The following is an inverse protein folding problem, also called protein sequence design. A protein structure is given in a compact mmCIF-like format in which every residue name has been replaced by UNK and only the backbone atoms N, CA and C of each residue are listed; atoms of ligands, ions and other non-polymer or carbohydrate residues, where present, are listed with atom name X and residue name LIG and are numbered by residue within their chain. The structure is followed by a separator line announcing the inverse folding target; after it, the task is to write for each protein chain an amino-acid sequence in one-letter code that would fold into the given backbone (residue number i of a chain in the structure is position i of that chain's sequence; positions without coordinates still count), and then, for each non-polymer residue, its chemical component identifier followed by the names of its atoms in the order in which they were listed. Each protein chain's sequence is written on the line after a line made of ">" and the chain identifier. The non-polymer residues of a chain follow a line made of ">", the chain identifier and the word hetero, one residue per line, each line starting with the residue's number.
data_IF_975213502286
#
_entry.id   IF_975213502286
#
_cell.length_a   1.000
_cell.length_b   1.000
_cell.length_c   1.000
_cell.angle_alpha   90.00
_cell.angle_beta   90.00
_cell.angle_gamma   90.00
#
_symmetry.space_group_name_H-M   'P 1'
#
loop_
_entity.id
_entity.type
_entity.pdbx_description
1 polymer ?
#
# COMPACT_ATOMS: atom_id res chain seq x y z
N UNK A 1 65.43 0.96 -5.64
CA UNK A 1 64.31 0.91 -6.05
C UNK A 1 63.63 2.24 -6.50
N UNK A 2 62.88 2.89 -7.05
CA UNK A 2 62.16 4.06 -7.25
C UNK A 2 61.49 4.16 -8.32
N UNK A 3 60.00 3.32 -8.78
CA UNK A 3 59.50 3.41 -9.74
C UNK A 3 58.89 4.67 -9.73
N UNK A 4 59.30 5.49 -11.07
CA UNK A 4 58.02 6.49 -11.44
C UNK A 4 56.75 6.13 -11.93
N UNK A 5 55.65 6.94 -10.95
CA UNK A 5 54.10 6.59 -11.69
C UNK A 5 53.88 7.20 -13.27
N UNK A 6 53.81 6.35 -13.46
CA UNK A 6 53.06 6.84 -15.10
C UNK A 6 51.39 7.66 -15.13
N UNK A 7 52.21 8.88 -15.05
CA UNK A 7 50.90 9.62 -15.72
C UNK A 7 49.04 9.18 -16.04
N UNK A 8 48.24 9.86 -15.40
CA UNK A 8 47.11 9.79 -15.28
C UNK A 8 46.29 11.47 -16.58
N UNK A 9 46.01 10.81 -18.10
CA UNK A 9 45.63 11.75 -18.33
C UNK A 9 44.09 10.78 -18.87
N UNK A 10 43.65 11.53 -18.13
CA UNK A 10 41.75 11.17 -18.54
C UNK A 10 41.78 12.04 -19.55
N UNK A 11 41.41 11.76 -20.95
CA UNK A 11 40.91 12.52 -22.03
C UNK A 11 39.50 13.14 -21.57
N UNK A 12 39.11 13.90 -21.19
CA UNK A 12 37.71 14.99 -20.99
C UNK A 12 36.89 14.73 -22.63
N UNK A 13 36.07 13.83 -22.26
CA UNK A 13 34.90 13.72 -23.56
C UNK A 13 34.03 14.70 -23.42
N UNK A 14 33.66 15.57 -24.61
CA UNK A 14 32.87 16.64 -24.26
C UNK A 14 30.92 16.32 -23.97
N UNK A 15 30.58 17.12 -23.13
CA UNK A 15 29.33 16.42 -22.79
C UNK A 15 28.30 17.06 -23.91
N UNK A 16 27.26 15.77 -24.37
CA UNK A 16 26.49 16.12 -25.50
C UNK A 16 25.73 17.35 -24.84
N UNK A 17 25.41 18.04 -26.61
CA UNK A 17 24.32 18.87 -26.42
C UNK A 17 23.15 18.25 -26.27
N UNK A 18 22.11 19.37 -25.52
CA UNK A 18 20.84 18.76 -24.43
C UNK A 18 20.03 19.39 -25.64
N UNK A 19 20.06 20.08 -27.06
CA UNK A 19 19.07 20.16 -28.00
C UNK A 19 18.54 18.88 -28.96
N UNK A 20 19.07 17.76 -28.57
CA UNK A 20 18.35 16.65 -29.59
C UNK A 20 17.88 15.76 -28.66
N UNK A 21 17.48 15.61 -27.80
CA UNK A 21 16.40 15.01 -26.79
C UNK A 21 14.97 14.64 -27.51
N UNK A 22 14.69 14.04 -28.22
CA UNK A 22 13.07 13.55 -28.93
C UNK A 22 12.33 13.48 -27.41
N UNK A 23 11.10 14.10 -27.81
CA UNK A 23 10.47 13.90 -26.41
C UNK A 23 9.77 12.70 -26.23
N UNK A 24 10.13 11.87 -25.23
CA UNK A 24 9.81 10.66 -24.98
C UNK A 24 8.39 10.12 -24.59
N UNK A 25 7.56 9.63 -25.57
CA UNK A 25 6.11 9.72 -25.89
C UNK A 25 5.60 8.77 -24.05
N UNK A 26 4.76 9.32 -23.23
CA UNK A 26 4.55 8.53 -22.15
C UNK A 26 3.50 7.81 -22.60
N UNK A 27 4.38 6.38 -22.13
CA UNK A 27 3.75 5.48 -21.94
C UNK A 27 4.30 4.27 -23.14
N UNK A 28 4.91 4.56 -23.79
CA UNK A 28 6.38 3.11 -24.65
C UNK A 28 7.25 2.76 -23.49
N UNK A 29 7.33 1.06 -23.51
CA UNK A 29 8.75 0.75 -23.09
C UNK A 29 9.34 0.34 -24.63
N UNK A 30 11.01 0.56 -24.49
CA UNK A 30 11.45 -0.13 -25.99
C UNK A 30 10.68 0.26 -27.15
N UNK A 31 9.62 1.41 -27.24
CA UNK A 31 9.41 1.85 -28.54
C UNK A 31 8.14 0.78 -28.51
N UNK A 32 7.72 0.10 -27.81
CA UNK A 32 6.34 -0.32 -27.56
C UNK A 32 5.39 -0.19 -26.92
N UNK A 33 4.14 -0.19 -26.98
CA UNK A 33 2.87 0.08 -25.88
C UNK A 33 3.36 -0.94 -25.05
N UNK A 34 3.26 0.16 -23.88
CA UNK A 34 3.37 -0.66 -22.32
C UNK A 34 1.78 -0.95 -22.24
N UNK A 35 2.20 -2.96 -21.91
CA UNK A 35 0.85 -3.52 -21.96
C UNK A 35 0.34 -3.32 -20.66
N UNK A 36 0.80 -2.60 -19.59
CA UNK A 36 -0.05 -2.29 -18.49
C UNK A 36 -0.29 -1.17 -18.46
N UNK A 37 -0.51 -0.30 -19.25
CA UNK A 37 -0.95 0.97 -20.14
C UNK A 37 -2.98 0.80 -20.15
N UNK A 38 -3.06 1.62 -19.03
CA UNK A 38 -4.83 1.70 -19.20
C UNK A 38 -5.10 2.39 -20.52
N UNK A 39 -6.13 1.62 -20.68
CA UNK A 39 -7.03 1.25 -22.39
C UNK A 39 -7.49 3.11 -21.71
N UNK A 40 -7.31 3.90 -22.73
CA UNK A 40 -8.27 5.09 -22.72
C UNK A 40 -9.98 4.93 -22.40
N UNK A 41 -9.99 5.84 -21.59
CA UNK A 41 -11.45 5.49 -20.69
C UNK A 41 -11.41 4.73 -19.38
N UNK A 42 -10.53 3.74 -19.09
CA UNK A 42 -10.52 3.04 -18.04
C UNK A 42 -10.13 3.99 -16.63
N UNK A 43 -10.83 3.84 -15.58
CA UNK A 43 -10.18 4.62 -14.50
C UNK A 43 -9.45 3.48 -13.62
N UNK A 44 -8.20 3.70 -13.31
CA UNK A 44 -7.33 3.12 -12.51
C UNK A 44 -7.73 3.49 -11.01
N UNK A 45 -8.29 3.95 -10.74
CA UNK A 45 -8.92 4.69 -9.67
C UNK A 45 -9.71 3.67 -8.87
N UNK A 46 -8.82 3.14 -7.78
CA UNK A 46 -9.81 1.96 -6.69
C UNK A 46 -10.94 2.37 -5.41
N UNK A 47 -11.49 2.10 -4.94
CA UNK A 47 -12.36 2.18 -4.05
C UNK A 47 -11.97 1.34 -2.73
N UNK A 48 -12.88 1.39 -1.74
CA UNK A 48 -12.53 1.68 -0.23
C UNK A 48 -13.91 0.58 -0.20
N UNK A 49 -13.52 -0.82 0.45
CA UNK A 49 -14.19 -1.55 0.80
C UNK A 49 -15.72 -1.33 1.63
N UNK A 50 -16.54 -0.31 1.08
CA UNK A 50 -17.43 0.45 2.36
C UNK A 50 -18.40 -0.59 3.03
N UNK A 51 -18.59 -1.66 2.53
CA UNK A 51 -19.79 -2.71 3.14
C UNK A 51 -18.76 -4.06 4.57
N UNK A 52 -19.80 -3.82 5.35
CA UNK A 52 -19.16 -4.98 6.76
C UNK A 52 -19.27 -5.96 6.75
N UNK A 53 -20.38 -6.38 5.67
CA UNK A 53 -20.55 -8.30 5.06
C UNK A 53 -19.88 -8.86 4.25
N UNK A 54 -19.63 -7.57 2.80
CA UNK A 54 -18.58 -7.89 2.36
C UNK A 54 -17.08 -8.48 3.16
N UNK A 55 -16.51 -7.32 3.94
CA UNK A 55 -15.45 -8.14 4.90
C UNK A 55 -15.06 -8.92 5.41
N UNK A 56 -16.10 -9.09 6.05
CA UNK A 56 -16.82 -10.87 6.87
C UNK A 56 -16.46 -11.69 5.59
N UNK A 57 -16.99 -11.55 4.93
CA UNK A 57 -16.86 -12.64 3.49
C UNK A 57 -15.68 -12.81 3.45
N UNK A 58 -14.99 -11.57 3.25
CA UNK A 58 -13.51 -12.14 2.67
C UNK A 58 -12.60 -12.50 3.81
N UNK A 59 -12.91 -12.25 5.42
CA UNK A 59 -12.12 -12.84 6.18
C UNK A 59 -12.12 -14.40 6.51
N UNK A 60 -13.62 -14.91 5.98
CA UNK A 60 -14.20 -16.30 6.19
C UNK A 60 -13.60 -16.98 4.88
N UNK A 61 -13.78 -16.34 3.43
CA UNK A 61 -12.97 -16.54 2.95
C UNK A 61 -11.07 -17.58 2.52
N UNK A 62 -10.51 -16.72 3.49
CA UNK A 62 -9.41 -16.22 3.66
C UNK A 62 -8.79 -17.49 5.15
N UNK A 63 -10.15 -17.81 5.82
CA UNK A 63 -9.69 -18.62 6.86
C UNK A 63 -8.73 -19.78 6.90
N UNK A 64 -8.38 -20.62 5.97
CA UNK A 64 -7.38 -21.35 5.70
C UNK A 64 -6.10 -20.70 4.81
N UNK A 65 -6.08 -19.73 4.73
CA UNK A 65 -4.71 -18.97 4.14
C UNK A 65 -4.18 -18.10 5.19
N UNK A 66 -3.38 -17.86 6.31
CA UNK A 66 -3.11 -17.56 7.46
C UNK A 66 -2.22 -16.49 6.99
N UNK A 67 -1.22 -16.77 5.85
CA UNK A 67 -0.77 -15.19 5.56
C UNK A 67 -1.45 -14.52 4.59
N UNK A 68 -2.00 -14.84 3.62
CA UNK A 68 -3.41 -13.84 3.36
C UNK A 68 -4.57 -13.63 3.70
N UNK A 69 -5.29 -13.77 5.27
CA UNK A 69 -5.95 -13.21 6.12
C UNK A 69 -4.88 -12.67 6.88
N UNK A 70 -3.55 -12.47 7.35
CA UNK A 70 -3.12 -11.52 8.36
C UNK A 70 -2.64 -10.22 7.26
N UNK A 71 -2.55 -10.40 6.00
CA UNK A 71 -2.09 -9.37 5.07
C UNK A 71 -3.46 -8.56 4.92
N UNK A 72 -4.55 -8.89 4.75
CA UNK A 72 -6.07 -8.07 4.47
C UNK A 72 -5.90 -7.71 5.96
N UNK A 73 -6.22 -8.07 6.77
CA UNK A 73 -6.26 -7.83 8.17
C UNK A 73 -5.70 -6.38 8.37
N UNK A 74 -4.15 -6.55 8.49
CA UNK A 74 -3.56 -5.81 8.36
C UNK A 74 -3.62 -4.08 7.41
N UNK A 75 -3.84 -4.92 6.26
CA UNK A 75 -4.46 -3.63 5.13
C UNK A 75 -5.29 -2.63 5.39
N UNK A 76 -6.40 -3.81 6.23
CA UNK A 76 -7.47 -2.73 6.48
C UNK A 76 -7.60 -2.52 8.41
N UNK A 77 -6.66 -2.62 8.73
CA UNK A 77 -6.52 -1.94 10.17
C UNK A 77 -5.36 -0.80 10.15
N UNK A 78 -4.37 -0.52 9.51
CA UNK A 78 -3.10 0.07 9.50
C UNK A 78 -3.29 1.11 7.85
N UNK A 79 -2.62 2.33 8.62
CA UNK A 79 -2.53 3.30 7.55
C UNK A 79 -1.25 2.88 6.34
N UNK A 80 -0.88 1.65 6.12
CA UNK A 80 0.44 1.19 5.67
C UNK A 80 -0.41 0.86 3.71
N UNK A 81 0.98 1.15 3.24
CA UNK A 81 0.48 0.96 1.45
C UNK A 81 1.17 -0.51 1.51
N UNK A 82 0.66 -1.03 0.33
CA UNK A 82 1.18 -2.17 0.75
C UNK A 82 2.29 -2.85 0.05
N UNK A 83 3.37 -1.82 -0.62
CA UNK A 83 4.88 -1.88 -0.30
C UNK A 83 5.72 -2.36 0.67
N UNK A 84 4.98 -1.30 1.34
CA UNK A 84 5.24 -0.96 3.15
C UNK A 84 4.85 -2.25 4.06
N UNK A 85 3.71 -2.58 3.84
CA UNK A 85 3.68 -4.07 4.66
C UNK A 85 4.16 -5.33 3.82
N UNK A 86 4.36 -5.53 2.91
CA UNK A 86 5.88 -6.03 2.03
C UNK A 86 6.82 -6.12 2.21
N UNK A 87 7.35 -5.11 3.27
CA UNK A 87 8.49 -5.17 3.38
C UNK A 87 8.92 -5.05 4.84
N UNK A 88 7.84 -5.06 5.61
CA UNK A 88 7.53 -6.18 7.24
C UNK A 88 8.67 -7.43 7.13
N UNK A 89 9.34 -7.25 7.93
CA UNK A 89 10.52 -8.73 8.87
C UNK A 89 9.92 -9.16 10.03
N UNK A 90 9.37 -10.05 10.19
CA UNK A 90 9.27 -11.06 11.46
C UNK A 90 9.67 -10.42 12.80
N UNK A 91 11.02 -10.02 12.90
CA UNK A 91 11.66 -9.93 13.90
C UNK A 91 10.65 -8.47 14.68
N UNK A 92 10.53 -7.65 13.28
CA UNK A 92 9.87 -6.09 13.76
C UNK A 92 8.31 -6.60 14.59
N UNK A 93 7.95 -7.55 14.56
CA UNK A 93 6.43 -7.78 14.68
C UNK A 93 5.96 -8.96 15.80
N UNK A 94 6.77 -9.84 15.66
CA UNK A 94 6.87 -11.03 16.46
C UNK A 94 6.66 -10.63 17.75
N UNK A 95 7.07 -10.41 18.90
CA UNK A 95 6.86 -9.71 19.92
C UNK A 95 6.10 -8.63 20.71
N UNK A 96 4.83 -7.73 19.23
CA UNK A 96 4.03 -7.04 19.15
C UNK A 96 2.89 -7.09 20.02
N UNK A 97 2.46 -6.46 20.90
CA UNK A 97 1.58 -5.95 21.95
C UNK A 97 0.30 -5.25 21.45
N UNK A 98 -0.71 -5.48 21.87
CA UNK A 98 -1.83 -4.46 21.30
C UNK A 98 -1.68 -2.99 22.31
N UNK A 99 -1.69 -2.19 21.20
CA UNK A 99 -0.95 -1.04 22.07
C UNK A 99 0.81 -0.21 21.93
N UNK A 100 1.59 -1.59 21.48
CA UNK A 100 2.68 -1.06 21.10
C UNK A 100 2.76 -0.51 19.88
N UNK A 101 3.84 0.50 19.17
CA UNK A 101 3.93 1.24 18.62
C UNK A 101 5.22 0.42 17.04
N UNK A 102 4.79 0.59 16.19
CA UNK A 102 5.49 -0.13 14.85
C UNK A 102 6.28 0.60 13.66
N UNK A 103 6.94 0.85 13.28
CA UNK A 103 7.71 2.31 12.34
C UNK A 103 8.35 1.18 11.44
N UNK A 104 7.75 1.46 10.32
CA UNK A 104 8.83 1.25 8.53
C UNK A 104 9.22 2.40 7.97
N UNK A 105 10.02 1.74 7.45
CA UNK A 105 11.06 2.78 6.44
C UNK A 105 10.30 2.72 5.08
N UNK A 106 9.96 4.33 4.60
CA UNK A 106 9.45 4.98 3.31
C UNK A 106 10.91 4.84 2.54
N UNK A 107 11.15 4.07 1.53
CA UNK A 107 11.98 4.16 0.60
C UNK A 107 12.33 5.45 0.22
N UNK A 108 11.57 6.02 -0.45
CA UNK A 108 11.16 7.06 -1.36
C UNK A 108 11.94 8.17 -0.18
N UNK A 109 11.10 8.47 0.68
CA UNK A 109 11.33 9.94 1.28
C UNK A 109 12.60 9.74 2.87
N UNK A 110 13.03 8.45 2.57
CA UNK A 110 13.65 7.80 4.03
C UNK A 110 13.16 8.53 5.59
N UNK A 111 11.81 8.96 5.37
CA UNK A 111 10.87 8.89 6.37
C UNK A 111 10.51 7.47 7.04
N UNK A 112 10.12 7.99 8.23
CA UNK A 112 9.53 6.11 8.57
C UNK A 112 7.88 7.01 9.01
N UNK A 113 7.04 6.04 9.06
CA UNK A 113 5.62 5.47 8.92
C UNK A 113 5.88 4.97 10.66
N UNK A 114 5.13 6.04 11.44
CA UNK A 114 4.95 4.63 13.00
C UNK A 114 3.05 4.23 12.62
N UNK A 115 2.90 3.11 13.36
CA UNK A 115 1.67 2.48 13.57
C UNK A 115 1.34 2.07 14.79
N UNK A 116 0.39 2.30 15.50
CA UNK A 116 0.12 1.49 16.66
C UNK A 116 -0.53 0.36 16.22
N UNK A 117 -0.16 -0.90 16.68
CA UNK A 117 -0.75 -2.38 16.13
C UNK A 117 -1.61 -2.28 17.36
N UNK A 118 -3.16 -2.52 16.88
CA UNK A 118 -4.53 -2.81 17.94
C UNK A 118 -4.71 -4.28 17.73
N UNK A 119 -5.63 -4.47 18.58
CA UNK A 119 -5.97 -6.12 18.87
C UNK A 119 -6.19 -7.38 17.38
N UNK A 120 -6.67 -6.53 16.39
CA UNK A 120 -6.78 -7.29 15.12
C UNK A 120 -5.61 -7.43 14.37
N UNK A 121 -4.81 -6.38 14.48
CA UNK A 121 -3.48 -6.76 14.00
C UNK A 121 -2.24 -7.39 14.28
N UNK A 122 -2.34 -7.48 16.00
CA UNK A 122 -1.53 -8.51 16.95
C UNK A 122 -2.18 -9.78 16.77
N UNK A 123 -3.34 -9.86 16.66
CA UNK A 123 -3.62 -11.30 16.75
C UNK A 123 -3.41 -11.73 15.31
N UNK A 124 -3.68 -10.95 14.27
CA UNK A 124 -3.55 -11.87 13.08
C UNK A 124 -2.33 -12.19 12.91
N UNK A 125 -1.13 -11.40 12.91
CA UNK A 125 0.33 -11.52 13.29
C UNK A 125 0.33 -13.15 14.25
N UNK A 126 -0.35 -12.83 15.14
CA UNK A 126 0.02 -14.10 16.12
C UNK A 126 -0.29 -15.48 15.45
N UNK A 127 -1.33 -15.23 15.01
CA UNK A 127 -2.32 -16.60 13.66
C UNK A 127 -1.23 -17.20 12.99
N UNK A 128 -1.16 -15.82 11.95
CA UNK A 128 0.05 -16.26 11.37
C UNK A 128 1.50 -16.48 11.92
N UNK A 129 1.95 -16.73 12.33
CA UNK A 129 3.37 -16.84 13.53
C UNK A 129 2.96 -18.32 14.00
N UNK A 130 1.84 -18.98 14.53
CA UNK A 130 1.34 -20.17 14.71
C UNK A 130 1.32 -20.96 13.45
N UNK A 131 1.16 -20.55 12.43
CA UNK A 131 0.84 -21.69 11.37
C UNK A 131 1.98 -22.05 10.32
N UNK A 132 2.89 -21.92 11.11
CA UNK A 132 4.23 -22.55 10.56
C UNK A 132 6.00 -22.08 11.13
N UNK A 133 6.92 -22.30 10.56
CA UNK A 133 8.27 -22.10 11.66
C UNK A 133 8.53 -20.76 10.98
N UNK A 134 8.99 -19.63 11.40
CA UNK A 134 9.54 -18.69 10.96
C UNK A 134 10.58 -17.92 11.71
N UNK A 135 11.64 -17.72 10.86
CA UNK A 135 13.10 -16.89 10.98
C UNK A 135 12.93 -14.91 11.40
N UNK A 136 13.58 -14.68 12.23
CA UNK A 136 13.08 -13.31 12.70
C UNK A 136 13.59 -12.67 11.05
N UNK A 137 14.75 -12.76 10.50
CA UNK A 137 15.07 -12.18 9.18
C UNK A 137 14.27 -12.80 7.44
N UNK A 138 13.13 -13.23 7.87
CA UNK A 138 12.13 -13.64 7.33
C UNK A 138 11.27 -12.40 7.16
N UNK A 139 10.60 -12.39 5.61
CA UNK A 139 9.77 -11.50 5.24
C UNK A 139 8.28 -11.68 5.96
N UNK A 140 7.70 -11.52 6.50
CA UNK A 140 6.61 -11.35 7.01
C UNK A 140 4.90 -11.76 5.97
N UNK A 141 5.04 -11.35 4.71
CA UNK A 141 4.57 -12.13 3.51
C UNK A 141 5.33 -11.90 2.54
N UNK A 142 5.77 -13.28 2.74
CA UNK A 142 7.12 -14.22 1.29
C UNK A 142 6.07 -14.97 0.61
N UNK A 143 6.64 -14.68 -0.81
CA UNK A 143 5.87 -15.93 -1.73
C UNK A 143 6.80 -17.31 -1.04
N UNK A 144 5.80 -18.23 -1.26
CA UNK A 144 5.89 -19.79 -1.10
C UNK A 144 6.92 -20.25 -1.92
N UNK A 145 7.28 -19.96 -3.09
CA UNK A 145 8.12 -20.45 -4.24
C UNK A 145 9.49 -19.75 -4.18
N UNK A 146 9.33 -19.05 -3.85
CA UNK A 146 11.04 -18.01 -3.76
C UNK A 146 11.27 -17.16 -2.75
N UNK A 147 10.49 -17.85 -1.58
CA UNK A 147 10.72 -17.10 -0.09
C UNK A 147 10.89 -15.58 -0.24
N UNK A 148 11.22 -14.87 -1.16
CA UNK A 148 11.28 -13.09 -1.80
C UNK A 148 9.94 -12.62 -1.33
N UNK A 149 9.90 -11.59 -0.54
CA UNK A 149 8.17 -10.84 -0.16
C UNK A 149 7.38 -11.00 -1.55
N UNK A 150 5.67 -10.97 -0.99
CA UNK A 150 5.07 -10.71 -2.71
C UNK A 150 5.19 -9.50 -2.85
N UNK A 151 5.07 -9.42 -4.43
CA UNK A 151 5.03 -8.15 -5.20
C UNK A 151 3.64 -8.08 -5.60
N UNK A 152 3.52 -6.36 -5.14
CA UNK A 152 2.32 -5.35 -4.85
C UNK A 152 1.48 -5.61 -6.06
N UNK A 153 1.82 -6.29 -7.44
CA UNK A 153 1.27 -6.73 -8.36
C UNK A 153 0.18 -7.80 -8.27
N UNK A 154 1.07 -9.06 -7.46
CA UNK A 154 0.68 -10.18 -6.91
C UNK A 154 -0.52 -10.03 -5.70
N UNK A 155 -0.26 -9.27 -4.27
CA UNK A 155 -1.08 -8.79 -4.00
C UNK A 155 -2.52 -7.72 -4.46
N UNK A 156 -2.45 -7.07 -4.89
CA UNK A 156 -3.33 -6.53 -5.84
C UNK A 156 -4.38 -7.27 -6.52
N UNK A 157 -3.63 -7.98 -7.43
CA UNK A 157 -5.00 -8.93 -7.98
C UNK A 157 -5.69 -10.38 -6.90
N UNK A 158 -5.01 -10.37 -5.95
CA UNK A 158 -5.35 -11.02 -4.69
C UNK A 158 -6.44 -10.16 -4.14
N UNK A 159 -6.26 -8.86 -3.75
CA UNK A 159 -7.51 -7.97 -2.97
C UNK A 159 -8.78 -8.07 -4.68
N UNK A 160 -8.49 -7.76 -5.73
CA UNK A 160 -9.52 -7.93 -6.73
C UNK A 160 -10.14 -9.11 -6.47
N UNK A 161 -9.59 -10.36 -6.62
CA UNK A 161 -10.09 -12.01 -6.69
C UNK A 161 -11.00 -11.90 -5.26
N UNK A 162 -10.37 -11.81 -4.10
CA UNK A 162 -11.28 -11.17 -2.73
C UNK A 162 -12.34 -10.44 -2.80
N UNK A 163 -12.50 -9.28 -3.02
CA UNK A 163 -13.49 -8.38 -3.49
C UNK A 163 -14.77 -9.11 -4.72
N UNK A 164 -14.29 -9.42 -5.55
CA UNK A 164 -15.04 -10.47 -6.55
C UNK A 164 -15.83 -11.66 -6.01
N UNK A 165 -14.89 -11.97 -5.29
CA UNK A 165 -15.52 -13.54 -4.53
C UNK A 165 -16.16 -12.83 -2.95
N UNK A 166 -16.32 -11.88 -2.67
CA UNK A 166 -17.33 -11.40 -2.18
C UNK A 166 -18.38 -10.44 -2.47
N UNK A 167 -18.93 -10.92 -3.88
CA UNK A 167 -19.68 -10.34 -4.61
C UNK A 167 -19.68 -8.63 -4.52
N UNK A 168 -18.36 -7.99 -4.41
CA UNK A 168 -18.15 -6.48 -4.61
C UNK A 168 -18.16 -5.89 -6.29
N UNK A 169 -19.50 -5.19 -6.52
CA UNK A 169 -18.90 -4.49 -7.63
C UNK A 169 -17.80 -3.39 -7.35
N UNK A 170 -17.48 -3.09 -8.82
CA UNK A 170 -15.67 -1.91 -8.71
C UNK A 170 -14.77 -2.35 -9.27
N UNK A 171 -13.56 -1.51 -8.81
CA UNK A 171 -11.93 -1.63 -9.11
C UNK A 171 -11.81 -1.77 -7.83
N UNK A 172 -10.79 -2.87 -7.43
CA UNK A 172 -10.47 -3.21 -5.97
C UNK A 172 -9.02 -3.18 -6.02
N UNK A 173 -7.92 -3.19 -5.56
CA UNK A 173 -6.70 -3.47 -5.80
C UNK A 173 -5.84 -3.23 -4.36
N UNK A 174 -4.44 -3.00 -4.68
CA UNK A 174 -3.71 -3.23 -3.03
C UNK A 174 -4.51 -2.05 -2.23
N UNK A 175 -4.27 -0.79 -2.86
CA UNK A 175 -4.51 0.64 -2.04
C UNK A 175 -5.87 0.23 -1.38
N UNK A 176 -6.78 -0.13 -2.23
CA UNK A 176 -8.64 -0.44 -1.79
C UNK A 176 -8.56 -0.93 -0.13
N UNK A 177 -7.22 -1.32 0.16
CA UNK A 177 -7.29 -1.98 2.09
C UNK A 177 -6.83 -0.73 2.59
N UNK A 178 -5.63 -0.20 2.58
CA UNK A 178 -5.71 1.20 3.12
C UNK A 178 -6.80 1.94 3.38
N UNK A 179 -7.36 2.44 1.95
CA UNK A 179 -8.30 3.22 1.85
C UNK A 179 -9.96 2.94 2.86
N UNK A 180 -9.78 1.58 2.69
CA UNK A 180 -11.18 0.78 4.08
C UNK A 180 -10.92 1.17 4.91
N UNK A 181 -9.45 1.32 5.47
CA UNK A 181 -8.85 1.90 7.01
C UNK A 181 -9.30 3.42 6.96
N UNK A 182 -8.82 3.68 6.59
CA UNK A 182 -9.17 5.55 6.15
C UNK A 182 -10.87 5.85 6.27
N UNK A 183 -11.59 5.36 5.53
CA UNK A 183 -12.95 5.70 5.34
C UNK A 183 -13.28 5.07 6.77
N UNK A 184 -13.09 3.94 6.72
CA UNK A 184 -14.10 3.42 8.31
C UNK A 184 -13.42 4.51 9.91
N UNK A 185 -12.14 5.13 9.60
CA UNK A 185 -11.78 5.91 10.60
C UNK A 185 -12.55 7.51 10.50
N UNK A 186 -12.83 7.43 9.53
CA UNK A 186 -13.77 8.38 9.08
C UNK A 186 -14.95 9.01 9.20
N UNK A 187 -15.49 7.72 8.80
CA UNK A 187 -17.53 7.30 8.57
C UNK A 187 -17.68 6.52 9.98
N UNK A 188 -16.94 5.61 10.49
CA UNK A 188 -17.50 5.09 11.42
C UNK A 188 -16.91 5.48 12.76
N UNK A 189 -16.14 6.00 12.66
CA UNK A 189 -15.26 6.66 14.35
C UNK A 189 -14.54 8.57 14.45
N UNK A 190 -15.87 9.21 13.24
CA UNK A 190 -15.63 10.35 12.91
C UNK A 190 -14.06 11.16 12.96
N UNK A 191 -13.41 10.67 13.23
CA UNK A 191 -11.91 10.83 13.03
C UNK A 191 -11.61 12.04 12.38
N UNK A 192 -11.10 13.44 12.77
CA UNK A 192 -10.84 14.68 11.78
C UNK A 192 -9.93 14.03 11.17
N UNK A 193 -10.52 14.65 9.99
CA UNK A 193 -9.21 14.71 8.39
C UNK A 193 -7.97 15.20 8.74
N UNK A 194 -7.75 15.86 9.80
CA UNK A 194 -5.74 16.53 10.00
C UNK A 194 -5.31 15.17 10.48
N UNK A 195 -6.20 14.39 11.34
CA UNK A 195 -5.20 13.26 12.01
C UNK A 195 -5.02 12.21 11.04
N UNK A 196 -6.26 11.84 9.98
CA UNK A 196 -5.98 11.49 8.97
C UNK A 196 -5.03 11.82 7.44
N UNK A 197 -4.82 13.14 7.93
CA UNK A 197 -3.73 13.59 6.80
C UNK A 197 -2.38 13.09 7.33
N UNK A 198 -2.12 13.06 8.87
CA UNK A 198 -0.81 12.64 9.59
C UNK A 198 -0.54 11.15 9.22
N UNK A 199 -1.83 9.88 9.81
CA UNK A 199 -1.64 9.33 9.31
C UNK A 199 -1.45 8.22 8.19
N UNK A 200 -1.47 9.10 7.13
CA UNK A 200 -1.73 8.99 5.68
C UNK A 200 -0.32 9.19 5.57
N UNK A 201 0.54 10.14 5.62
CA UNK A 201 1.28 11.18 5.43
C UNK A 201 0.92 11.97 4.18
N UNK A 202 -0.09 12.53 4.25
CA UNK A 202 -0.36 13.32 3.10
C UNK A 202 -0.31 14.60 3.36
N UNK A 203 0.36 15.24 2.51
CA UNK A 203 0.62 17.38 2.71
C UNK A 203 -0.99 17.92 2.23
N UNK A 204 -1.81 17.51 1.75
CA UNK A 204 -2.96 18.17 1.21
C UNK A 204 -4.29 17.54 1.47
N UNK A 205 -5.47 18.35 2.00
CA UNK A 205 -6.61 18.05 2.38
C UNK A 205 -7.44 16.95 1.63
N UNK A 206 -7.34 17.63 0.19
CA UNK A 206 -8.02 17.19 -0.96
C UNK A 206 -7.60 16.28 -1.38
N UNK A 207 -6.35 15.78 -1.09
CA UNK A 207 -5.61 14.72 -1.54
C UNK A 207 -6.65 13.16 -0.54
N UNK A 208 -6.33 13.46 0.75
CA UNK A 208 -7.00 12.56 1.67
C UNK A 208 -8.39 12.45 1.58
N UNK A 209 -9.51 13.84 1.31
CA UNK A 209 -10.61 13.56 1.17
C UNK A 209 -11.16 12.51 -0.26
N UNK A 210 -10.64 13.11 -1.30
CA UNK A 210 -10.42 12.29 -2.64
C UNK A 210 -9.86 11.02 -2.43
N UNK A 211 -9.01 10.77 -1.91
CA UNK A 211 -8.79 9.29 -1.36
C UNK A 211 -9.66 8.66 -0.16
N UNK A 212 -10.44 8.99 0.05
CA UNK A 212 -11.69 8.23 0.99
C UNK A 212 -12.77 7.98 0.15
N UNK A 213 -12.83 8.74 -0.78
CA UNK A 213 -14.54 8.64 -1.85
C UNK A 213 -15.04 9.49 -1.16
N UNK A 214 -15.23 10.36 -0.48
CA UNK A 214 -16.18 11.12 0.31
C UNK A 214 -16.69 11.83 0.20
N UNK A 215 -15.96 12.45 -0.63
CA UNK A 215 -16.51 14.51 -1.75
C UNK A 215 -17.45 14.56 -1.83
N UNK A 216 -18.54 13.16 -2.72
CA UNK A 216 -19.62 13.86 -3.31
C UNK A 216 -20.87 13.82 -2.69
N UNK A 217 -20.79 12.30 -1.78
CA UNK A 217 -21.96 12.39 -0.38
C UNK A 217 -22.24 13.65 0.35
N UNK A 218 -20.97 14.06 0.62
CA UNK A 218 -20.83 14.73 2.23
C UNK A 218 -21.18 16.54 1.19
N UNK A 219 -21.12 16.89 0.20
CA UNK A 219 -21.31 17.86 -0.36
C UNK A 219 -22.71 18.05 -0.42
N UNK A 220 -23.37 16.94 -0.87
CA UNK A 220 -24.65 17.14 -1.19
C UNK A 220 -25.61 17.17 0.31
N UNK A 221 -25.09 16.66 0.94
CA UNK A 221 -25.43 16.84 2.61
C UNK A 221 -25.38 17.53 3.18
N UNK A 222 -24.17 18.30 2.73
CA UNK A 222 -24.24 20.43 3.37
C UNK A 222 -25.47 20.55 3.03
N UNK A 223 -25.90 21.03 1.84
CA UNK A 223 -27.45 21.96 1.27
C UNK A 223 -28.88 20.73 1.91
N UNK A 224 -28.46 19.49 2.49
CA UNK A 224 -29.89 18.90 2.85
C UNK A 224 -29.91 18.85 4.07
N UNK A 225 -28.61 19.44 5.40
CA UNK A 225 -28.83 19.45 6.33
C UNK A 225 -28.91 20.14 7.32
N UNK A 226 -29.28 21.63 7.39
CA UNK A 226 -29.37 22.95 7.38
C UNK A 226 -30.74 23.53 6.94
N UNK A 227 -31.67 23.93 7.41
CA UNK A 227 -32.78 24.79 7.38
C UNK A 227 -32.99 25.93 8.07
N UNK A 228 -32.56 26.88 7.94
CA UNK A 228 -32.98 28.18 8.82
C UNK A 228 -34.30 28.88 8.90
#
# INVERSE_FOLDING_TARGET
>A
MGQLCGLCRKKEEPIPDCSSVEPIEKGQINGKPNPNHPKKGSSIKVSPIKDKTAIKAIKDFLAGRPRDLCFFTLGINTAFRANELLSIKIYQVRRLRPGDDFELKLPKTKTYRRVTANRAVVNAIQNLLKSGHFEDEDWLFKSKTTNEPLKVSTVSKYVKNWCQKAGLAGNYASHSLRKTWGYWQRVGKDVPIPLLMVAFGHSNQSQTLQYLCIQSEEIAGIYMGLEL
#
